data_IF_005980323300
#
_entry.id   IF_005980323300
#
_cell.length_a   1.000
_cell.length_b   1.000
_cell.length_c   1.000
_cell.angle_alpha   90.00
_cell.angle_beta   90.00
_cell.angle_gamma   90.00
#
_symmetry.space_group_name_H-M   'P 1'
#
loop_
_entity.id
_entity.type
_entity.pdbx_description
1 polymer ?
#
# COMPACT_ATOMS: atom_id res chain seq x y z
N UNK A 1 4.54 -6.59 -40.48
CA UNK A 1 3.45 -6.21 -40.24
C UNK A 1 2.26 -6.88 -39.94
N UNK A 2 2.15 -6.80 -38.16
CA UNK A 2 1.38 -7.32 -37.39
C UNK A 2 0.31 -6.75 -37.45
N UNK A 3 -0.76 -7.63 -38.16
CA UNK A 3 -2.14 -7.63 -38.69
C UNK A 3 -3.10 -8.10 -37.08
N UNK A 4 -3.28 -7.09 -36.23
CA UNK A 4 -4.24 -6.95 -35.33
C UNK A 4 -5.66 -6.77 -35.67
N UNK A 5 -6.17 -7.79 -35.79
CA UNK A 5 -7.75 -7.75 -36.37
C UNK A 5 -8.03 -6.87 -35.10
N UNK A 6 -8.47 -5.57 -35.47
CA UNK A 6 -9.88 -4.90 -34.02
C UNK A 6 -10.72 -5.79 -33.39
N UNK A 7 -11.10 -6.50 -32.55
CA UNK A 7 -12.27 -7.32 -32.01
C UNK A 7 -12.65 -5.43 -31.45
N UNK A 8 -13.81 -5.87 -32.17
CA UNK A 8 -15.19 -4.71 -31.99
C UNK A 8 -15.50 -4.84 -30.84
N UNK A 9 -15.44 -4.23 -29.46
CA UNK A 9 -16.10 -4.51 -28.02
C UNK A 9 -17.24 -3.45 -28.36
N UNK A 10 -18.11 -4.13 -28.48
CA UNK A 10 -19.55 -4.17 -27.59
C UNK A 10 -18.64 -3.91 -26.10
N UNK A 11 -19.85 -2.98 -25.36
CA UNK A 11 -19.14 -2.53 -23.78
C UNK A 11 -19.33 -3.64 -23.35
N UNK A 12 -17.70 -4.07 -22.66
CA UNK A 12 -17.37 -5.33 -22.06
C UNK A 12 -17.83 -5.45 -20.90
N UNK A 13 -18.24 -6.26 -20.17
CA UNK A 13 -17.66 -7.18 -19.16
C UNK A 13 -16.52 -7.12 -18.51
N UNK A 14 -16.33 -7.15 -17.36
CA UNK A 14 -14.24 -7.38 -17.16
C UNK A 14 -13.92 -8.24 -17.13
N UNK A 15 -14.92 -9.50 -17.47
CA UNK A 15 -14.55 -10.69 -18.09
C UNK A 15 -14.19 -10.88 -19.05
N UNK A 16 -14.57 -10.35 -20.07
CA UNK A 16 -13.85 -10.47 -21.59
C UNK A 16 -12.39 -9.71 -21.41
N UNK A 17 -12.19 -8.93 -20.47
CA UNK A 17 -11.38 -7.91 -20.11
C UNK A 17 -9.74 -9.36 -20.15
N UNK A 18 -10.14 -10.11 -19.26
CA UNK A 18 -9.36 -11.24 -18.58
C UNK A 18 -9.05 -11.98 -19.84
N UNK A 19 -10.21 -12.62 -20.54
CA UNK A 19 -9.95 -13.20 -21.37
C UNK A 19 -8.98 -12.72 -22.65
N UNK A 20 -8.93 -11.88 -23.08
CA UNK A 20 -8.38 -11.26 -24.15
C UNK A 20 -6.59 -11.25 -23.53
N UNK A 21 -6.43 -11.08 -22.17
CA UNK A 21 -5.03 -10.52 -21.38
C UNK A 21 -4.63 -11.87 -21.23
N UNK A 22 -5.81 -12.94 -21.44
CA UNK A 22 -5.08 -14.33 -21.21
C UNK A 22 -4.45 -15.15 -22.96
N UNK A 23 -4.92 -14.24 -24.43
CA UNK A 23 -4.22 -14.33 -25.59
C UNK A 23 -2.93 -13.92 -25.53
N UNK A 24 -2.68 -13.01 -24.66
CA UNK A 24 -0.93 -12.51 -24.49
C UNK A 24 -0.17 -13.01 -24.80
N UNK A 25 0.40 -12.96 -25.96
CA UNK A 25 2.04 -14.08 -26.37
C UNK A 25 2.64 -13.18 -26.48
N UNK A 26 4.08 -13.47 -26.27
CA UNK A 26 5.77 -12.99 -26.87
C UNK A 26 6.17 -13.98 -28.54
N UNK A 27 5.85 -13.47 -29.36
CA UNK A 27 6.22 -14.28 -30.32
C UNK A 27 7.71 -14.18 -30.80
N UNK A 28 8.06 -13.49 -29.79
CA UNK A 28 9.97 -13.33 -29.86
C UNK A 28 10.31 -13.99 -28.97
N UNK A 29 10.30 -14.65 -27.94
CA UNK A 29 10.74 -15.14 -26.54
C UNK A 29 9.88 -16.67 -26.56
N UNK A 30 10.61 -17.44 -26.25
CA UNK A 30 10.35 -18.73 -26.26
C UNK A 30 9.23 -19.10 -25.00
N UNK A 31 9.66 -18.21 -24.28
CA UNK A 31 8.40 -18.44 -23.11
C UNK A 31 7.69 -16.84 -22.82
N UNK A 32 6.56 -16.52 -22.49
CA UNK A 32 6.11 -15.15 -22.04
C UNK A 32 6.97 -14.51 -21.09
N UNK A 33 7.13 -13.48 -20.97
CA UNK A 33 7.42 -12.64 -19.91
C UNK A 33 6.64 -12.23 -18.65
N UNK A 34 6.76 -13.09 -17.23
CA UNK A 34 6.31 -13.32 -16.46
C UNK A 34 5.28 -12.02 -15.72
N UNK A 35 5.62 -11.02 -16.36
CA UNK A 35 4.72 -9.79 -16.31
C UNK A 35 3.18 -10.01 -16.80
N UNK A 36 3.54 -10.82 -17.99
CA UNK A 36 1.94 -11.50 -18.97
C UNK A 36 1.36 -12.07 -17.96
N UNK A 37 1.98 -13.14 -16.86
CA UNK A 37 0.82 -13.77 -16.12
C UNK A 37 0.65 -12.76 -14.37
N UNK A 38 1.84 -11.77 -14.04
CA UNK A 38 1.21 -11.29 -12.87
C UNK A 38 0.63 -10.07 -13.55
N UNK A 39 0.28 -9.43 -14.81
CA UNK A 39 -1.26 -8.71 -15.09
C UNK A 39 -1.86 -9.28 -15.19
N UNK A 40 -2.16 -10.26 -15.60
CA UNK A 40 -3.21 -11.31 -15.29
C UNK A 40 -3.93 -11.45 -14.05
N UNK A 41 -2.97 -11.95 -13.21
CA UNK A 41 -3.44 -12.38 -11.73
C UNK A 41 -3.76 -11.14 -10.81
N UNK A 42 -2.81 -9.71 -11.67
CA UNK A 42 -3.33 -8.73 -10.57
C UNK A 42 -5.16 -8.25 -10.97
N UNK A 43 -5.09 -7.99 -11.98
CA UNK A 43 -6.47 -7.89 -12.77
C UNK A 43 -7.67 -8.68 -12.04
N UNK A 44 -7.24 -10.19 -12.46
CA UNK A 44 -7.99 -11.05 -11.79
C UNK A 44 -8.20 -11.14 -10.18
N UNK A 45 -7.16 -10.72 -9.88
CA UNK A 45 -7.47 -10.82 -7.58
C UNK A 45 -8.04 -9.38 -7.46
N UNK A 46 -7.90 -8.43 -8.61
CA UNK A 46 -8.53 -7.19 -7.96
C UNK A 46 -10.39 -7.43 -8.29
N UNK A 47 -10.60 -8.03 -9.12
CA UNK A 47 -12.25 -8.29 -9.22
C UNK A 47 -12.68 -9.49 -8.29
N UNK A 48 -12.09 -10.05 -8.22
CA UNK A 48 -12.79 -11.57 -7.07
C UNK A 48 -12.43 -10.29 -5.78
N UNK A 49 -11.16 -9.35 -5.09
CA UNK A 49 -11.13 -8.89 -4.00
C UNK A 49 -12.74 -7.57 -3.97
N UNK A 50 -12.91 -7.21 -5.14
CA UNK A 50 -13.77 -6.26 -5.45
C UNK A 50 -15.40 -7.12 -4.85
N UNK A 51 -15.61 -8.02 -5.40
CA UNK A 51 -16.54 -9.11 -5.03
C UNK A 51 -16.60 -9.57 -4.25
N UNK A 52 -15.70 -9.84 -2.65
CA UNK A 52 -16.26 -10.36 -1.61
C UNK A 52 -16.19 -9.09 -0.83
N UNK A 53 -15.46 -7.71 -0.93
CA UNK A 53 -15.68 -6.45 -0.25
C UNK A 53 -17.12 -5.59 -0.35
N UNK A 54 -17.74 -6.12 -1.87
CA UNK A 54 -19.10 -5.62 -2.10
C UNK A 54 -20.19 -6.58 -1.12
N UNK A 55 -19.82 -7.82 -1.34
CA UNK A 55 -20.52 -8.70 0.02
C UNK A 55 -20.54 -8.24 1.26
N UNK A 56 -19.49 -7.59 1.76
CA UNK A 56 -18.96 -6.61 2.78
C UNK A 56 -19.52 -5.40 2.74
N UNK A 57 -20.71 -4.81 2.12
CA UNK A 57 -21.11 -3.88 2.15
C UNK A 57 -20.06 -2.62 1.71
N UNK A 58 -19.44 -2.92 1.08
CA UNK A 58 -18.12 -2.04 0.44
C UNK A 58 -18.40 -0.88 -0.73
N UNK A 59 -18.44 0.06 -0.86
CA UNK A 59 -18.94 1.12 -1.80
C UNK A 59 -18.14 1.25 -2.48
N UNK A 60 -16.67 1.33 -2.64
CA UNK A 60 -15.79 1.46 -3.32
C UNK A 60 -14.24 0.70 -3.00
N UNK A 61 -13.18 0.47 -4.29
CA UNK A 61 -11.75 0.09 -3.90
C UNK A 61 -11.01 0.90 -4.17
N UNK A 62 -10.18 1.46 -3.38
CA UNK A 62 -8.66 2.20 -3.60
C UNK A 62 -7.65 1.39 -4.39
N UNK A 63 -7.74 1.31 -5.49
CA UNK A 63 -6.51 0.39 -6.25
C UNK A 63 -5.32 0.79 -6.68
N UNK A 64 -4.89 1.99 -5.59
CA UNK A 64 -3.48 3.44 -5.17
C UNK A 64 -3.54 2.51 -4.12
N UNK A 65 -4.24 1.70 -3.04
CA UNK A 65 -3.30 0.88 -2.32
C UNK A 65 -3.13 -0.30 -1.80
N UNK A 66 -3.26 -1.04 -3.17
CA UNK A 66 -2.91 -2.15 -3.77
C UNK A 66 -1.58 -2.49 -4.27
N UNK A 67 -0.50 -1.33 -4.41
CA UNK A 67 0.48 -1.37 -4.41
C UNK A 67 1.68 -1.15 -4.00
N UNK A 68 2.99 -1.07 -4.40
CA UNK A 68 4.18 -1.34 -3.35
C UNK A 68 4.45 -0.40 -3.04
N UNK A 69 4.06 0.91 -3.67
CA UNK A 69 4.43 2.51 -3.53
C UNK A 69 4.39 2.75 -2.20
N UNK A 70 3.76 2.91 -1.04
CA UNK A 70 4.01 3.38 0.60
C UNK A 70 5.20 2.70 0.95
N UNK A 71 5.51 1.38 0.54
CA UNK A 71 6.77 0.63 1.09
C UNK A 71 7.72 1.16 0.04
N UNK A 72 8.13 1.44 -0.83
CA UNK A 72 9.27 1.99 -1.88
C UNK A 72 9.34 3.37 -0.69
N UNK A 73 8.28 4.34 -0.56
CA UNK A 73 8.31 5.41 -0.20
C UNK A 73 8.79 5.29 1.49
N UNK A 74 8.68 4.45 1.93
CA UNK A 74 9.24 4.31 3.76
C UNK A 74 10.88 3.88 3.28
N UNK A 75 10.91 2.90 2.10
CA UNK A 75 12.56 2.70 2.24
C UNK A 75 13.24 3.69 1.71
N UNK A 76 12.76 4.86 1.27
CA UNK A 76 13.10 6.39 0.82
C UNK A 76 13.83 7.00 2.28
N UNK A 77 12.55 7.14 2.74
CA UNK A 77 12.83 7.88 4.07
C UNK A 77 13.61 6.97 5.17
N UNK A 78 13.69 5.65 4.98
CA UNK A 78 15.01 5.18 5.87
C UNK A 78 16.18 5.23 5.02
N UNK A 79 16.29 5.38 4.16
CA UNK A 79 18.20 5.41 3.35
C UNK A 79 18.32 6.68 4.20
N UNK A 80 17.10 7.68 3.37
CA UNK A 80 17.59 9.07 3.66
C UNK A 80 18.12 9.56 5.46
N UNK A 81 17.61 8.63 5.76
CA UNK A 81 18.44 8.38 7.48
C UNK A 81 19.58 8.39 8.00
N UNK A 82 19.98 7.85 6.73
CA UNK A 82 21.33 7.35 7.07
C UNK A 82 22.37 8.45 6.63
N UNK A 83 21.95 9.26 6.22
CA UNK A 83 23.17 10.74 5.92
C UNK A 83 23.77 10.21 4.46
N UNK A 84 25.06 10.43 3.97
CA UNK A 84 25.77 10.06 2.73
C UNK A 84 25.94 8.93 2.52
N UNK A 85 24.82 7.72 3.26
CA UNK A 85 25.23 6.22 3.34
C UNK A 85 24.01 5.82 2.46
N UNK A 86 24.06 5.96 1.68
CA UNK A 86 22.82 5.14 0.06
C UNK A 86 22.44 4.10 0.62
N UNK A 87 23.56 3.03 0.46
CA UNK A 87 23.47 1.45 1.01
C UNK A 87 23.43 1.31 2.46
N UNK A 88 22.76 1.65 3.21
CA UNK A 88 22.64 1.01 4.70
C UNK A 88 22.86 -0.29 4.74
N UNK A 89 23.65 -0.89 6.16
CA UNK A 89 23.70 -2.01 6.21
C UNK A 89 22.32 -2.51 6.63
N UNK A 90 21.94 -3.90 6.82
CA UNK A 90 20.59 -4.92 7.05
C UNK A 90 21.14 -3.97 8.97
N UNK A 91 22.03 -3.69 9.86
CA UNK A 91 21.42 -3.40 11.42
C UNK A 91 21.61 -1.97 11.20
N UNK A 92 22.02 -0.85 10.20
CA UNK A 92 21.77 0.31 10.48
C UNK A 92 19.74 0.27 9.88
N UNK A 93 19.40 -0.12 9.08
CA UNK A 93 18.14 -0.38 8.62
C UNK A 93 17.52 -0.52 9.60
N UNK A 94 17.47 -2.14 10.16
CA UNK A 94 16.78 -2.06 11.55
C UNK A 94 16.81 -1.16 12.67
N UNK A 95 17.60 -0.59 13.08
CA UNK A 95 17.51 0.71 13.98
C UNK A 95 16.90 2.00 13.66
N UNK A 96 17.08 2.41 11.86
CA UNK A 96 16.62 3.58 11.70
C UNK A 96 15.10 2.63 11.29
N UNK A 97 14.63 1.90 11.27
CA UNK A 97 13.37 1.12 11.10
C UNK A 97 12.84 1.44 12.69
N UNK A 98 13.57 0.54 13.48
CA UNK A 98 12.44 0.85 15.22
C UNK A 98 12.85 2.36 15.67
N UNK A 99 13.76 3.04 15.36
CA UNK A 99 13.71 4.48 15.66
C UNK A 99 12.08 5.13 14.94
N UNK A 100 12.25 4.62 13.59
CA UNK A 100 11.08 5.25 13.11
C UNK A 100 9.48 4.93 13.46
N UNK A 101 9.42 3.78 13.36
CA UNK A 101 8.46 3.32 13.90
C UNK A 101 8.08 4.01 15.63
N UNK A 102 9.03 3.79 16.26
CA UNK A 102 9.09 4.32 17.47
C UNK A 102 8.61 6.22 17.96
N UNK A 103 8.56 6.77 16.77
CA UNK A 103 9.05 8.08 16.70
C UNK A 103 7.42 8.34 16.37
N UNK A 104 6.76 7.48 15.18
CA UNK A 104 5.31 7.51 15.00
C UNK A 104 4.44 6.91 15.39
N UNK A 105 4.82 5.84 16.52
CA UNK A 105 3.58 5.29 17.58
C UNK A 105 3.51 6.36 18.48
N UNK A 106 4.88 6.65 19.25
CA UNK A 106 4.59 7.27 20.14
C UNK A 106 3.87 8.85 20.36
N UNK A 107 2.77 8.56 20.69
CA UNK A 107 1.70 9.36 21.14
C UNK A 107 2.50 10.16 22.88
N UNK A 108 2.55 11.70 23.18
CA UNK A 108 2.65 11.74 25.04
C UNK A 108 1.14 11.46 25.45
N UNK A 109 1.65 10.62 26.46
CA UNK A 109 0.69 10.07 27.27
C UNK A 109 -0.31 11.72 27.74
N UNK A 110 -1.86 11.46 28.04
CA UNK A 110 -2.33 12.61 28.90
C UNK A 110 -1.93 12.51 30.24
N UNK A 111 -1.41 11.69 30.56
CA UNK A 111 -1.56 11.47 32.11
C UNK A 111 0.06 11.94 32.87
N UNK A 112 0.97 12.24 31.09
CA UNK A 112 2.24 12.44 32.08
C UNK A 112 2.32 13.85 32.73
N UNK A 113 3.51 14.16 33.45
CA UNK A 113 3.88 15.26 34.11
C UNK A 113 4.60 16.43 33.32
N UNK A 114 4.91 15.59 32.37
CA UNK A 114 5.89 16.99 30.93
C UNK A 114 3.88 17.48 30.49
N UNK A 115 5.07 18.86 30.62
CA UNK A 115 4.16 19.78 29.64
C UNK A 115 3.97 18.97 27.90
N UNK A 116 3.39 19.33 27.34
CA UNK A 116 2.95 18.72 26.08
C UNK A 116 3.75 19.88 25.02
N UNK A 117 4.88 18.64 24.94
CA UNK A 117 5.79 19.42 23.67
C UNK A 117 5.43 19.70 22.70
N UNK A 118 5.59 20.66 21.98
CA UNK A 118 4.63 21.52 20.82
C UNK A 118 5.61 21.29 19.72
N UNK A 119 6.30 19.98 20.04
CA UNK A 119 7.40 19.32 19.08
C UNK A 119 6.62 18.65 18.07
N UNK A 120 6.28 19.09 16.99
CA UNK A 120 5.58 17.97 15.72
C UNK A 120 6.84 17.42 15.48
N UNK A 121 6.54 15.86 15.20
CA UNK A 121 7.06 14.75 14.77
C UNK A 121 7.95 15.04 13.42
N UNK A 122 9.75 15.11 13.26
CA UNK A 122 10.00 15.60 12.12
C UNK A 122 9.50 14.87 11.30
N UNK A 123 9.03 13.91 11.29
CA UNK A 123 8.76 12.98 9.91
C UNK A 123 6.88 13.01 9.75
N UNK A 124 6.28 14.25 10.94
CA UNK A 124 4.70 14.44 10.21
C UNK A 124 5.19 14.73 9.06
N UNK A 125 4.48 14.40 8.22
CA UNK A 125 4.80 14.38 6.87
C UNK A 125 3.39 15.55 6.85
N UNK A 126 4.16 17.23 7.40
CA UNK A 126 2.94 18.13 7.14
C UNK A 126 2.24 18.37 5.95
N UNK A 127 2.66 17.86 4.79
CA UNK A 127 2.55 17.99 3.18
C UNK A 127 2.11 17.06 2.75
N UNK A 128 1.05 15.98 3.16
CA UNK A 128 0.18 15.00 2.62
C UNK A 128 -1.05 15.79 3.34
N UNK A 129 -1.81 16.26 2.65
CA UNK A 129 -3.15 16.85 3.11
C UNK A 129 -3.63 15.44 4.27
N UNK A 130 -3.71 16.09 5.84
CA UNK A 130 -4.53 15.19 6.45
C UNK A 130 -5.83 13.98 5.99
N UNK A 131 -6.04 12.83 5.79
CA UNK A 131 -7.41 12.76 5.52
C UNK A 131 -7.67 11.78 6.95
N UNK A 132 -8.53 12.66 7.17
CA UNK A 132 -8.95 12.39 8.59
C UNK A 132 -9.19 11.29 9.61
N UNK A 133 -10.16 10.88 8.37
CA UNK A 133 -10.63 9.56 8.76
C UNK A 133 -9.46 8.40 8.83
N UNK A 134 -8.29 8.53 8.47
CA UNK A 134 -7.47 7.31 8.43
C UNK A 134 -7.05 7.16 9.96
N UNK A 135 -6.46 8.59 10.19
CA UNK A 135 -6.24 8.57 12.08
C UNK A 135 -6.86 7.79 12.20
N UNK A 136 -8.31 8.21 12.56
CA UNK A 136 -9.62 8.16 13.64
C UNK A 136 -9.62 6.80 13.35
N UNK A 137 -9.72 5.80 12.61
CA UNK A 137 -9.78 4.39 12.18
C UNK A 137 -8.45 3.81 12.97
N UNK A 138 -7.49 4.14 13.19
CA UNK A 138 -6.46 3.85 13.81
C UNK A 138 -6.21 3.91 15.25
N UNK A 139 -7.01 4.86 15.81
CA UNK A 139 -6.86 5.47 16.91
C UNK A 139 -8.43 4.21 17.69
N UNK A 140 -9.57 4.27 17.13
CA UNK A 140 -10.57 3.35 16.99
C UNK A 140 -10.02 2.07 17.75
N UNK A 141 -9.39 1.35 16.28
CA UNK A 141 -8.67 0.23 16.32
C UNK A 141 -7.67 -0.01 17.21
N UNK A 142 -6.66 0.76 18.01
CA UNK A 142 -6.04 0.86 19.12
C UNK A 142 -6.91 0.43 20.41
N UNK A 143 -7.94 1.43 20.55
CA UNK A 143 -8.62 1.31 21.88
C UNK A 143 -9.69 0.25 21.80
N UNK A 144 -9.99 -0.30 20.83
CA UNK A 144 -10.67 -1.19 20.75
C UNK A 144 -9.63 -3.04 21.46
N UNK A 145 -8.23 -2.97 20.69
CA UNK A 145 -7.31 -3.68 21.83
C UNK A 145 -7.33 -3.68 22.77
N UNK A 146 -6.83 -2.05 23.64
CA UNK A 146 -6.81 -2.14 24.94
C UNK A 146 -8.19 -2.41 25.90
N UNK A 147 -9.61 -2.27 25.46
CA UNK A 147 -10.49 -2.97 26.01
C UNK A 147 -11.07 -4.37 26.36
N UNK A 148 -10.01 -5.36 25.30
CA UNK A 148 -10.07 -6.37 25.66
C UNK A 148 -10.01 -7.39 26.36
N UNK A 149 -8.52 -6.63 26.57
CA UNK A 149 -7.57 -7.12 27.89
C UNK A 149 -7.74 -7.29 29.12
N UNK A 150 -9.46 -6.68 29.90
CA UNK A 150 -9.68 -6.55 30.91
C UNK A 150 -10.99 -7.96 31.02
N UNK A 151 -10.97 -8.90 30.39
CA UNK A 151 -11.91 -9.96 31.10
C UNK A 151 -11.21 -11.03 31.22
#
# INVERSE_FOLDING_TARGET
MATSTAATGTTGSPADSLEFIKTWNCEDLKNNPPCFDGFYLTVNSILLQWEDMKKDGGFYLLTSRLNQDPLENLFAVLRSRAGHCQNPTAMQLRHNLQYTVSANIRSASKSTNCESDRTVPLLATDNIEKNDGFTEALDNAFNDIATNDNM
#
